data_IF_662325265065
#
_entry.id   IF_662325265065
#
_cell.length_a   1.000
_cell.length_b   1.000
_cell.length_c   1.000
_cell.angle_alpha   90.00
_cell.angle_beta   90.00
_cell.angle_gamma   90.00
#
_symmetry.space_group_name_H-M   'P 1'
#
loop_
_entity.id
_entity.type
_entity.pdbx_description
1 polymer ?
#
# COMPACT_ATOMS: atom_id res chain seq x y z
N UNK A 1 -35.37 22.60 -17.64
CA UNK A 1 -34.65 23.12 -17.02
C UNK A 1 -35.43 23.10 -15.58
N UNK A 2 -34.65 23.19 -14.37
CA UNK A 2 -35.23 23.04 -12.89
C UNK A 2 -36.05 21.74 -12.10
N UNK A 3 -34.93 21.01 -11.26
CA UNK A 3 -35.83 20.28 -10.26
C UNK A 3 -35.34 18.87 -9.98
N UNK A 4 -34.22 18.30 -9.86
CA UNK A 4 -34.25 16.75 -8.84
C UNK A 4 -32.76 17.31 -8.28
N UNK A 5 -32.56 18.35 -7.70
CA UNK A 5 -31.40 18.49 -6.67
C UNK A 5 -31.43 18.54 -5.28
N UNK A 6 -33.09 18.00 -5.28
CA UNK A 6 -32.90 18.47 -3.20
C UNK A 6 -32.96 17.26 -3.04
N UNK A 7 -33.48 16.15 -3.58
CA UNK A 7 -33.72 14.40 -2.86
C UNK A 7 -32.64 13.70 -2.70
N UNK A 8 -31.27 13.79 -3.52
CA UNK A 8 -29.93 12.92 -3.14
C UNK A 8 -29.32 13.42 -1.89
N UNK A 9 -29.47 14.74 -1.53
CA UNK A 9 -28.96 15.14 -0.59
C UNK A 9 -29.32 14.36 0.83
N UNK A 10 -30.69 14.33 0.55
CA UNK A 10 -31.33 13.86 2.00
C UNK A 10 -30.82 12.63 2.10
N UNK A 11 -31.10 11.65 1.38
CA UNK A 11 -30.67 9.96 1.56
C UNK A 11 -29.11 10.03 2.20
N UNK A 12 -28.37 10.12 1.90
CA UNK A 12 -27.09 10.36 2.02
C UNK A 12 -27.04 10.66 3.35
N UNK A 13 -27.67 11.90 4.06
CA UNK A 13 -27.83 12.38 5.60
C UNK A 13 -28.23 11.38 6.46
N UNK A 14 -29.32 10.08 5.92
CA UNK A 14 -30.13 9.78 6.77
C UNK A 14 -28.88 8.43 7.22
N UNK A 15 -28.25 8.00 6.05
CA UNK A 15 -27.76 6.51 6.43
C UNK A 15 -26.55 7.12 7.19
N UNK A 16 -25.87 8.38 6.94
CA UNK A 16 -24.83 9.49 7.77
C UNK A 16 -25.51 9.00 8.77
N UNK A 17 -26.78 9.69 9.37
CA UNK A 17 -27.02 9.76 10.89
C UNK A 17 -27.36 8.27 11.25
N UNK A 18 -27.86 7.50 10.70
CA UNK A 18 -27.65 6.08 11.49
C UNK A 18 -26.60 5.48 12.27
N UNK A 19 -25.22 5.54 11.37
CA UNK A 19 -23.98 5.05 11.67
C UNK A 19 -23.36 6.13 12.34
N UNK A 20 -23.91 7.20 12.21
CA UNK A 20 -23.46 8.37 13.21
C UNK A 20 -23.63 8.47 14.77
N UNK A 21 -25.15 7.37 15.11
CA UNK A 21 -25.72 7.52 16.39
C UNK A 21 -25.60 6.28 17.17
N UNK A 22 -24.51 5.62 16.94
CA UNK A 22 -24.06 4.55 16.90
C UNK A 22 -22.53 4.49 17.16
N UNK A 23 -22.10 5.31 15.80
CA UNK A 23 -20.69 5.64 16.48
C UNK A 23 -20.13 6.79 17.56
N UNK A 24 -20.95 7.48 17.75
CA UNK A 24 -21.22 8.93 18.41
C UNK A 24 -20.98 8.29 20.13
N UNK A 25 -21.76 6.57 20.15
CA UNK A 25 -21.52 6.43 21.77
C UNK A 25 -20.13 5.66 21.85
N UNK A 26 -19.48 5.32 20.64
CA UNK A 26 -18.16 4.91 21.07
C UNK A 26 -17.09 5.82 20.56
N UNK A 27 -17.26 6.83 20.00
CA UNK A 27 -16.22 8.08 20.11
C UNK A 27 -16.54 8.79 21.08
N UNK A 28 -17.12 9.08 22.10
CA UNK A 28 -17.23 9.63 22.79
C UNK A 28 -16.13 9.29 24.19
N UNK A 29 -16.58 7.84 24.05
CA UNK A 29 -15.20 6.60 25.22
C UNK A 29 -13.96 7.08 24.75
N UNK A 30 -13.84 6.89 23.44
CA UNK A 30 -12.25 7.22 22.75
C UNK A 30 -11.51 8.80 22.82
N UNK A 31 -12.49 9.59 22.87
CA UNK A 31 -11.93 11.16 22.71
C UNK A 31 -11.54 10.92 23.97
N UNK A 32 -11.95 10.29 25.28
CA UNK A 32 -11.52 10.58 26.37
C UNK A 32 -10.75 10.37 26.84
N UNK A 33 -9.64 9.15 26.04
CA UNK A 33 -8.54 8.37 26.23
C UNK A 33 -7.57 9.23 25.65
N UNK A 34 -7.62 9.99 24.65
CA UNK A 34 -6.54 10.54 23.59
C UNK A 34 -5.77 11.87 25.16
N UNK A 35 -4.60 11.15 25.69
CA UNK A 35 -4.05 12.59 26.18
C UNK A 35 -2.80 13.11 25.86
N UNK A 36 -3.42 14.59 25.92
CA UNK A 36 -2.55 15.33 24.62
C UNK A 36 -2.62 15.46 23.42
N UNK A 37 -2.65 16.65 22.26
CA UNK A 37 -2.86 17.12 21.25
C UNK A 37 -1.60 16.66 20.72
N UNK A 38 -1.19 15.90 19.34
CA UNK A 38 -0.64 15.46 18.63
C UNK A 38 -0.04 17.08 18.43
N UNK A 39 0.82 17.48 18.56
CA UNK A 39 1.31 19.49 18.37
C UNK A 39 1.29 19.27 16.37
N UNK A 40 -0.25 20.40 16.45
CA UNK A 40 0.29 20.66 14.77
C UNK A 40 1.21 20.95 14.54
N UNK A 41 2.32 20.46 13.61
CA UNK A 41 2.93 21.21 12.53
C UNK A 41 2.59 21.51 11.60
N UNK A 42 2.40 22.85 11.49
CA UNK A 42 2.14 22.98 10.28
C UNK A 42 3.19 23.03 9.33
N UNK A 43 3.38 22.09 8.49
CA UNK A 43 4.26 21.83 7.27
C UNK A 43 3.69 22.11 6.08
N UNK A 44 4.16 22.93 5.05
CA UNK A 44 3.65 22.53 3.95
C UNK A 44 3.90 21.39 2.81
N UNK A 45 2.70 20.89 2.94
CA UNK A 45 2.56 19.34 2.56
C UNK A 45 2.86 19.91 0.82
N UNK A 46 4.31 19.17 0.21
CA UNK A 46 4.36 19.08 -1.34
C UNK A 46 3.55 17.46 -1.64
N UNK A 47 3.14 17.89 -3.13
CA UNK A 47 2.99 16.16 -3.85
C UNK A 47 3.43 14.93 -3.87
N UNK A 48 5.20 15.41 -3.06
CA UNK A 48 6.16 14.46 -2.93
C UNK A 48 5.98 13.70 -1.22
N UNK A 49 5.24 14.53 -0.47
CA UNK A 49 5.12 13.74 0.98
C UNK A 49 3.35 13.15 0.68
N UNK A 50 3.14 13.00 -0.33
CA UNK A 50 2.10 12.26 -0.32
C UNK A 50 2.14 10.93 -1.21
N UNK A 51 1.59 9.72 -0.91
CA UNK A 51 1.47 8.13 -1.52
C UNK A 51 0.48 7.94 -1.95
N UNK A 52 0.67 8.01 -3.37
CA UNK A 52 -0.47 7.56 -4.18
C UNK A 52 -1.20 6.17 -3.98
N UNK A 53 -2.24 5.30 -3.83
CA UNK A 53 -2.94 4.40 -3.45
C UNK A 53 -3.38 3.58 -4.43
N UNK A 54 -2.66 2.63 -5.07
CA UNK A 54 -3.17 1.62 -6.62
C UNK A 54 -4.43 0.44 -6.16
N UNK A 55 -4.95 0.83 -5.41
CA UNK A 55 -6.04 -0.84 -5.53
C UNK A 55 -7.39 -0.28 -6.72
N UNK A 56 -7.22 1.01 -6.63
CA UNK A 56 -8.46 1.37 -8.27
C UNK A 56 -7.97 0.23 -9.35
N UNK A 57 -6.36 0.40 -9.66
CA UNK A 57 -5.94 0.12 -10.93
C UNK A 57 -6.55 -1.23 -11.17
N UNK A 58 -6.12 -1.87 -9.41
CA UNK A 58 -6.80 -3.50 -9.81
C UNK A 58 -8.24 -3.74 -10.19
N UNK A 59 -9.15 -2.44 -10.55
CA UNK A 59 -10.74 -2.95 -10.91
C UNK A 59 -11.63 -3.20 -9.62
N UNK A 60 -11.11 -2.90 -8.10
CA UNK A 60 -11.70 -2.83 -7.36
C UNK A 60 -13.09 -1.85 -6.64
N UNK A 61 -13.06 -0.97 -7.86
CA UNK A 61 -14.68 -0.55 -7.46
C UNK A 61 -15.21 -0.05 -8.81
N UNK A 62 -14.63 0.22 -9.71
CA UNK A 62 -15.13 0.24 -11.38
C UNK A 62 -14.14 -0.43 -12.15
N UNK A 63 -14.69 -1.21 -13.13
CA UNK A 63 -13.97 -1.48 -14.66
C UNK A 63 -13.02 -0.41 -14.92
N UNK A 64 -11.50 -0.61 -15.39
CA UNK A 64 -10.79 0.05 -16.06
C UNK A 64 -9.83 -0.52 -16.65
N UNK A 65 -9.64 -0.04 -18.07
CA UNK A 65 -8.64 -0.60 -19.20
C UNK A 65 -7.13 -0.49 -18.77
N UNK A 66 -6.44 -1.01 -19.18
CA UNK A 66 -5.02 -0.55 -19.06
C UNK A 66 -4.70 0.44 -19.55
N UNK A 67 -5.07 0.55 -20.99
CA UNK A 67 -4.87 2.41 -21.01
C UNK A 67 -4.93 3.03 -20.16
N UNK A 68 -6.44 3.16 -19.51
CA UNK A 68 -6.67 4.03 -18.45
C UNK A 68 -6.21 4.03 -17.21
N UNK A 69 -5.45 2.90 -16.85
CA UNK A 69 -4.85 2.92 -15.53
C UNK A 69 -3.64 3.55 -15.45
N UNK A 70 -2.87 3.47 -16.54
CA UNK A 70 -1.37 3.55 -17.50
C UNK A 70 -1.62 5.35 -17.11
N UNK A 71 -2.63 6.04 -18.02
CA UNK A 71 -2.70 7.28 -18.33
C UNK A 71 -2.51 7.79 -16.62
N UNK A 72 -3.51 7.09 -15.80
CA UNK A 72 -3.83 8.04 -14.62
C UNK A 72 -2.54 7.70 -13.90
N UNK A 73 -1.90 6.70 -13.91
CA UNK A 73 0.02 6.66 -13.37
C UNK A 73 0.76 7.31 -13.81
N UNK A 74 0.58 7.65 -15.52
CA UNK A 74 1.44 8.66 -16.17
C UNK A 74 1.41 10.26 -15.42
N UNK A 75 0.05 10.68 -15.61
CA UNK A 75 -0.18 11.88 -15.21
C UNK A 75 -0.28 12.18 -13.74
N UNK A 76 0.04 11.19 -12.90
CA UNK A 76 0.38 11.20 -11.24
C UNK A 76 1.75 11.34 -11.88
N UNK A 77 2.88 10.80 -12.08
CA UNK A 77 4.30 11.19 -12.70
C UNK A 77 4.49 12.92 -13.18
N UNK A 78 3.75 12.90 -14.18
CA UNK A 78 3.58 14.50 -14.46
C UNK A 78 3.86 15.77 -13.63
N UNK A 79 2.96 15.11 -12.93
CA UNK A 79 2.18 16.41 -11.92
C UNK A 79 2.88 16.31 -10.99
N UNK A 80 4.16 15.35 -10.38
CA UNK A 80 5.00 15.27 -9.58
C UNK A 80 4.85 14.09 -8.12
N UNK A 81 4.23 13.28 -8.15
CA UNK A 81 3.78 12.65 -7.43
C UNK A 81 5.11 11.49 -7.61
N UNK A 82 6.10 11.13 -6.33
CA UNK A 82 7.02 10.11 -6.74
C UNK A 82 6.77 8.98 -5.49
N UNK A 83 5.57 8.85 -4.49
CA UNK A 83 5.24 7.68 -4.20
C UNK A 83 4.11 6.58 -4.41
N UNK A 84 4.41 5.37 -4.46
CA UNK A 84 3.07 5.13 -4.95
C UNK A 84 2.85 3.73 -3.75
N UNK A 85 1.89 3.30 -3.45
CA UNK A 85 1.71 1.65 -2.74
C UNK A 85 0.64 1.02 -3.80
N UNK A 86 1.15 -0.22 -3.17
CA UNK A 86 0.44 -1.15 -4.45
C UNK A 86 0.46 -2.13 -3.49
N UNK A 87 -0.16 -3.53 -3.99
CA UNK A 87 -0.23 -5.06 -3.58
C UNK A 87 -0.40 -5.76 -4.37
N UNK A 88 0.09 -7.07 -4.24
CA UNK A 88 -0.55 -8.55 -5.35
C UNK A 88 -1.94 -8.83 -5.20
N UNK A 89 -2.19 -8.25 -4.01
CA UNK A 89 -3.90 -8.76 -3.87
C UNK A 89 -4.55 -7.80 -4.31
N UNK A 90 -4.08 -6.68 -4.90
CA UNK A 90 -5.33 -5.75 -5.92
C UNK A 90 -5.15 -6.03 -7.35
N UNK A 91 -6.32 -6.93 -7.81
CA UNK A 91 -6.91 -7.21 -8.50
C UNK A 91 -6.02 -8.81 -9.16
N UNK A 92 -5.51 -9.63 -8.22
CA UNK A 92 -4.58 -10.38 -8.22
C UNK A 92 -3.23 -10.01 -8.75
N UNK A 93 -2.82 -8.65 -8.65
CA UNK A 93 -1.61 -8.56 -9.42
C UNK A 93 -1.63 -7.34 -10.45
N UNK A 94 -2.99 -7.04 -11.25
CA UNK A 94 -3.39 -5.96 -11.94
C UNK A 94 -2.68 -5.03 -12.23
N UNK A 95 -2.84 -4.44 -10.59
CA UNK A 95 -2.58 -3.32 -10.45
C UNK A 95 -0.95 -2.89 -9.99
N UNK A 96 -0.43 -4.02 -10.09
CA UNK A 96 1.10 -3.82 -9.88
C UNK A 96 1.90 -3.75 -11.27
N UNK A 97 1.12 -4.75 -12.27
CA UNK A 97 1.37 -4.73 -14.13
C UNK A 97 1.16 -3.16 -14.29
N UNK A 98 -0.24 -2.75 -14.15
CA UNK A 98 -0.76 -1.35 -14.47
C UNK A 98 0.12 -0.71 -13.86
N UNK A 99 0.52 -0.34 -12.52
CA UNK A 99 1.80 0.39 -12.41
C UNK A 99 2.83 0.40 -13.03
N UNK A 100 3.44 -0.54 -13.11
CA UNK A 100 4.53 -0.28 -13.60
C UNK A 100 4.57 -0.09 -14.85
N UNK A 101 3.66 -0.34 -15.48
CA UNK A 101 3.65 0.12 -16.92
C UNK A 101 3.36 1.73 -17.30
N UNK A 102 2.73 2.19 -16.41
CA UNK A 102 2.16 3.61 -16.37
C UNK A 102 3.20 4.26 -15.68
N UNK A 103 4.10 3.67 -15.10
CA UNK A 103 5.33 5.00 -14.36
C UNK A 103 6.62 4.63 -15.57
N UNK A 104 6.86 3.69 -16.65
CA UNK A 104 7.55 4.00 -17.37
C UNK A 104 6.97 4.76 -18.77
N UNK A 105 5.50 4.43 -18.49
CA UNK A 105 5.26 5.82 -19.41
C UNK A 105 5.69 7.46 -19.23
N UNK A 106 4.97 7.58 -17.75
CA UNK A 106 5.65 8.92 -17.58
C UNK A 106 6.65 8.92 -17.23
N UNK A 107 7.63 8.07 -16.85
CA UNK A 107 8.93 8.44 -16.77
C UNK A 107 9.70 9.27 -18.04
N UNK A 108 9.58 8.04 -19.16
CA UNK A 108 9.59 8.19 -20.48
C UNK A 108 9.60 9.54 -21.10
N UNK A 109 8.27 10.56 -20.84
CA UNK A 109 7.55 11.77 -20.90
C UNK A 109 8.36 13.16 -19.95
N UNK A 110 8.90 12.46 -18.63
CA UNK A 110 9.28 13.60 -18.08
C UNK A 110 10.70 13.99 -18.32
N UNK A 111 11.10 15.53 -19.05
CA UNK A 111 11.63 15.93 -19.23
C UNK A 111 12.64 16.73 -18.11
N UNK A 112 14.03 16.93 -18.56
CA UNK A 112 14.89 17.58 -17.41
C UNK A 112 14.21 19.14 -17.48
N UNK A 113 13.49 19.69 -18.12
CA UNK A 113 13.05 20.87 -17.82
C UNK A 113 11.86 20.90 -16.49
N UNK A 114 10.86 19.56 -17.64
CA UNK A 114 9.41 19.91 -16.72
C UNK A 114 10.30 19.45 -15.10
N UNK A 115 10.94 18.28 -14.90
CA UNK A 115 12.41 17.95 -13.84
C UNK A 115 12.26 19.08 -12.88
N UNK A 116 13.01 20.35 -13.78
CA UNK A 116 13.27 21.53 -12.87
C UNK A 116 12.33 21.91 -12.57
N UNK A 117 11.32 22.32 -12.98
CA UNK A 117 10.53 23.23 -12.52
C UNK A 117 8.89 22.38 -11.48
N UNK A 118 9.15 21.15 -11.59
CA UNK A 118 8.44 20.74 -10.75
C UNK A 118 9.71 20.73 -9.23
N UNK A 119 10.75 20.60 -9.17
CA UNK A 119 12.08 20.76 -8.17
C UNK A 119 12.48 19.52 -7.57
N UNK A 120 12.22 18.08 -8.71
CA UNK A 120 12.19 17.37 -8.74
C UNK A 120 13.28 16.60 -9.86
N UNK A 121 14.40 17.28 -9.95
CA UNK A 121 15.50 16.57 -10.24
C UNK A 121 16.20 15.55 -10.34
N UNK A 122 16.54 15.35 -8.89
CA UNK A 122 17.04 14.38 -8.49
C UNK A 122 16.34 13.12 -7.87
N UNK A 123 14.64 13.66 -7.91
CA UNK A 123 13.92 12.52 -7.14
C UNK A 123 13.30 11.21 -7.97
N UNK A 124 14.08 10.44 -7.44
CA UNK A 124 13.27 8.97 -7.70
C UNK A 124 11.52 8.53 -7.74
N UNK A 125 11.40 7.86 -8.37
CA UNK A 125 10.25 7.60 -8.11
C UNK A 125 10.02 6.16 -7.20
N UNK A 126 9.54 6.07 -5.88
CA UNK A 126 9.44 4.78 -5.11
C UNK A 126 8.25 4.10 -5.10
N UNK A 127 8.05 2.71 -4.61
CA UNK A 127 6.98 1.75 -4.47
C UNK A 127 6.98 1.46 -3.51
N UNK A 128 5.81 1.04 -3.12
CA UNK A 128 5.94 0.39 -1.43
C UNK A 128 4.94 -0.80 -2.13
N UNK A 129 5.47 -2.02 -2.06
CA UNK A 129 4.04 -3.31 -2.26
C UNK A 129 3.78 -4.03 -0.71
N UNK A 130 3.00 -4.97 -0.71
CA UNK A 130 2.46 -5.42 0.29
C UNK A 130 2.97 -7.57 -0.09
N UNK A 131 3.23 -8.17 1.33
CA UNK A 131 3.34 -9.15 0.98
C UNK A 131 1.97 -9.76 1.84
N UNK A 132 2.23 -11.47 1.61
CA UNK A 132 1.26 -12.31 2.47
C UNK A 132 0.01 -12.79 1.67
N UNK A 133 0.51 -12.66 0.38
CA UNK A 133 -0.11 -13.31 -0.82
C UNK A 133 0.57 -13.95 -2.15
N UNK A 134 0.77 -14.90 -2.02
CA UNK A 134 1.30 -15.56 -3.25
C UNK A 134 0.21 -15.63 -3.91
N UNK A 135 0.25 -15.36 -5.48
CA UNK A 135 -0.54 -15.76 -6.60
C UNK A 135 -0.03 -16.72 -7.41
N UNK A 136 -0.77 -17.48 -7.44
CA UNK A 136 -0.56 -18.75 -8.03
C UNK A 136 -1.52 -19.08 -9.06
N UNK A 137 -1.65 -19.65 -10.17
CA UNK A 137 -2.41 -20.56 -11.12
C UNK A 137 -2.78 -21.75 -10.43
N UNK A 138 -4.12 -21.94 -10.75
CA UNK A 138 -5.73 -22.77 -10.08
C UNK A 138 -4.62 -24.21 -10.07
N UNK A 139 -3.92 -24.30 -11.27
CA UNK A 139 -2.99 -25.95 -11.32
C UNK A 139 -1.99 -25.98 -10.32
N UNK A 140 -1.57 -24.82 -9.79
CA UNK A 140 -0.01 -25.14 -8.71
C UNK A 140 -0.87 -24.78 -7.15
N UNK A 141 -1.88 -24.70 -7.04
CA UNK A 141 -2.72 -24.65 -5.46
C UNK A 141 -2.52 -26.00 -5.66
N UNK A 142 -1.95 -26.11 -4.23
CA UNK A 142 -1.41 -27.77 -3.02
C UNK A 142 -2.18 -27.66 -2.25
N UNK A 143 -2.42 -28.77 -2.24
CA UNK A 143 -3.60 -29.40 -0.75
C UNK A 143 -3.66 -28.85 0.29
N UNK A 144 -2.63 -28.02 1.09
CA UNK A 144 -2.24 -26.89 1.66
C UNK A 144 -2.43 -25.98 2.22
N UNK A 145 -2.42 -25.26 0.30
CA UNK A 145 -2.52 -24.10 0.75
C UNK A 145 -3.76 -23.17 0.90
N UNK A 146 -3.80 -21.97 1.65
CA UNK A 146 -4.56 -21.43 2.28
C UNK A 146 -5.70 -20.52 1.29
N UNK A 147 -6.73 -20.91 0.79
CA UNK A 147 -7.16 -19.69 -0.15
C UNK A 147 -8.09 -18.72 0.01
N UNK A 148 -7.27 -17.19 -0.18
CA UNK A 148 -7.89 -16.30 0.20
C UNK A 148 -9.61 -16.04 -0.58
N UNK A 149 -10.66 -17.11 -0.61
CA UNK A 149 -11.74 -17.67 -1.49
C UNK A 149 -12.83 -15.91 -1.92
N UNK A 150 -12.24 -15.01 -1.06
CA UNK A 150 -13.28 -13.61 -1.45
C UNK A 150 -12.74 -12.82 -2.09
N UNK A 151 -11.11 -13.25 -2.34
CA UNK A 151 -10.75 -12.23 -3.85
C UNK A 151 -10.32 -13.09 -4.67
N UNK A 152 -11.54 -14.42 -5.06
CA UNK A 152 -11.50 -15.06 -6.68
C UNK A 152 -12.34 -14.27 -7.22
N UNK A 153 -12.34 -14.07 -8.36
CA UNK A 153 -13.10 -13.56 -9.85
C UNK A 153 -14.51 -14.57 -9.78
N UNK A 154 -15.76 -13.86 -9.23
CA UNK A 154 -16.63 -14.38 -9.16
C UNK A 154 -17.32 -14.58 -7.60
N UNK A 155 -16.94 -13.99 -6.79
CA UNK A 155 -16.98 -14.39 -5.12
C UNK A 155 -17.89 -13.59 -4.85
N UNK A 156 -19.07 -13.94 -4.09
CA UNK A 156 -19.92 -12.67 -3.68
C UNK A 156 -19.66 -12.06 -2.59
N UNK A 157 -18.58 -12.23 -2.12
CA UNK A 157 -17.74 -11.38 -1.19
C UNK A 157 -16.55 -10.73 -1.95
N UNK A 158 -16.22 -10.26 -2.70
CA UNK A 158 -15.51 -10.00 -3.55
C UNK A 158 -15.41 -8.39 -3.29
N UNK A 159 -13.99 -8.12 -2.92
CA UNK A 159 -14.45 -6.37 -2.89
C UNK A 159 -14.49 -5.85 -4.13
N UNK A 160 -14.68 -6.49 -4.86
CA UNK A 160 -14.98 -5.26 -6.34
C UNK A 160 -16.75 -4.67 -5.64
N UNK A 161 -16.74 -3.94 -5.03
CA UNK A 161 -17.97 -2.84 -5.00
C UNK A 161 -18.38 -1.82 -6.36
N UNK A 162 -19.59 -2.19 -6.74
CA UNK A 162 -19.66 -1.11 -7.49
C UNK A 162 -21.02 0.03 -7.27
N UNK A 163 -20.66 0.78 -7.09
CA UNK A 163 -21.53 2.18 -6.36
C UNK A 163 -22.23 2.68 -7.60
N UNK A 164 -23.38 3.01 -7.59
CA UNK A 164 -24.24 3.29 -8.15
C UNK A 164 -25.07 4.43 -7.63
N UNK A 165 -25.93 5.37 -8.88
CA UNK A 165 -26.58 6.94 -7.90
C UNK A 165 -27.84 6.03 -7.46
N UNK A 166 -28.51 4.57 -7.52
CA UNK A 166 -29.57 3.90 -6.98
C UNK A 166 -29.35 3.45 -5.92
N UNK A 167 -28.36 3.05 -5.49
CA UNK A 167 -27.94 2.23 -4.43
C UNK A 167 -27.14 1.68 -4.55
N UNK A 168 -26.57 0.61 -3.11
CA UNK A 168 -25.66 -0.75 -3.51
C UNK A 168 -26.00 -1.57 -4.41
N UNK A 169 -25.56 -1.91 -4.91
CA UNK A 169 -25.95 -2.80 -6.40
C UNK A 169 -24.91 -3.95 -6.45
N UNK A 170 -24.72 -5.01 -5.82
CA UNK A 170 -23.86 -6.01 -5.15
C UNK A 170 -24.54 -7.18 -6.65
N UNK A 171 -24.03 -6.23 -7.79
CA UNK A 171 -23.92 -7.51 -9.17
C UNK A 171 -22.63 -7.07 -10.02
N UNK A 172 -21.67 -7.79 -10.44
CA UNK A 172 -21.67 -8.98 -11.14
C UNK A 172 -20.18 -9.94 -10.73
N UNK A 173 -20.25 -10.75 -10.91
CA UNK A 173 -19.33 -11.73 -10.75
C UNK A 173 -18.39 -12.08 -11.63
N UNK A 174 -17.69 -10.80 -11.52
CA UNK A 174 -16.20 -11.09 -12.52
C UNK A 174 -15.39 -10.05 -12.16
N UNK A 175 -14.24 -9.00 -11.86
CA UNK A 175 -13.33 -8.49 -11.89
C UNK A 175 -12.67 -8.68 -13.18
N UNK A 176 -13.33 -7.81 -14.71
CA UNK A 176 -13.13 -8.35 -15.43
C UNK A 176 -12.04 -8.67 -16.07
N UNK A 177 -10.84 -7.67 -15.37
CA UNK A 177 -9.68 -7.74 -15.13
C UNK A 177 -8.80 -8.37 -14.40
N UNK A 178 -9.33 -9.44 -13.24
CA UNK A 178 -8.48 -10.27 -12.62
C UNK A 178 -8.31 -11.37 -13.66
N UNK A 179 -6.68 -11.98 -13.38
CA UNK A 179 -6.82 -13.12 -14.76
C UNK A 179 -7.62 -14.28 -14.08
N UNK A 180 -8.27 -15.15 -14.89
CA UNK A 180 -9.30 -15.92 -14.18
C UNK A 180 -8.43 -17.53 -14.05
N UNK A 181 -7.11 -17.44 -14.24
CA UNK A 181 -6.30 -18.55 -13.98
C UNK A 181 -5.83 -18.37 -12.42
N UNK A 182 -5.67 -16.98 -11.91
CA UNK A 182 -4.91 -16.38 -10.87
C UNK A 182 -5.54 -16.76 -9.36
N UNK A 183 -5.39 -17.43 -8.62
CA UNK A 183 -5.41 -17.36 -6.96
C UNK A 183 -4.59 -17.06 -5.94
N UNK A 184 -5.26 -16.06 -5.33
CA UNK A 184 -4.45 -15.82 -4.08
C UNK A 184 -4.47 -16.87 -2.95
N UNK A 185 -2.95 -17.15 -2.77
CA UNK A 185 -2.73 -17.96 -1.61
C UNK A 185 -2.04 -17.27 -0.48
N UNK A 186 -2.75 -17.05 0.90
CA UNK A 186 -2.18 -16.86 1.68
C UNK A 186 -1.39 -17.20 2.52
N UNK A 187 -0.04 -16.91 2.41
CA UNK A 187 1.53 -17.38 2.97
C UNK A 187 2.18 -16.67 4.17
N UNK A 188 1.55 -16.36 4.72
CA UNK A 188 2.42 -15.33 5.89
C UNK A 188 3.60 -16.24 6.38
N UNK A 189 4.57 -17.22 5.73
CA UNK A 189 5.62 -18.12 5.91
C UNK A 189 6.56 -16.83 5.88
N UNK A 190 8.21 -16.68 5.88
CA UNK A 190 9.10 -15.84 5.19
C UNK A 190 9.46 -16.66 3.92
N UNK A 191 8.83 -17.54 3.73
CA UNK A 191 9.45 -17.77 2.36
C UNK A 191 8.15 -17.42 1.46
N UNK A 192 7.13 -17.49 1.66
CA UNK A 192 5.85 -16.76 1.25
C UNK A 192 6.43 -15.30 0.96
N UNK A 193 6.44 -14.78 1.64
CA UNK A 193 7.61 -13.36 1.83
C UNK A 193 8.18 -12.90 0.69
N UNK A 194 8.84 -13.82 0.91
CA UNK A 194 10.16 -13.75 -0.30
C UNK A 194 9.71 -14.17 -1.77
N UNK A 195 8.71 -15.00 -1.58
CA UNK A 195 7.86 -15.68 -3.22
C UNK A 195 7.66 -14.46 -3.79
N UNK A 196 6.31 -14.04 -2.92
CA UNK A 196 5.79 -12.81 -3.24
C UNK A 196 6.13 -11.54 -3.44
N UNK A 197 7.22 -10.88 -3.20
CA UNK A 197 8.01 -9.97 -2.94
C UNK A 197 8.77 -10.14 -4.40
N UNK A 198 9.07 -11.26 -4.73
CA UNK A 198 9.81 -12.08 -6.34
C UNK A 198 9.16 -11.81 -6.80
N UNK A 199 7.64 -12.38 -6.78
CA UNK A 199 6.45 -12.36 -8.03
C UNK A 199 6.05 -10.73 -8.43
N UNK A 200 6.27 -10.06 -7.37
CA UNK A 200 5.69 -8.20 -7.45
C UNK A 200 6.62 -7.38 -7.93
N UNK A 201 7.57 -7.95 -8.02
CA UNK A 201 9.13 -7.29 -8.97
C UNK A 201 8.98 -7.58 -10.61
N UNK A 202 8.45 -8.86 -10.61
CA UNK A 202 7.53 -9.81 -11.98
C UNK A 202 7.16 -9.03 -12.29
N UNK A 203 5.87 -8.88 -12.14
CA UNK A 203 4.52 -7.87 -12.54
C UNK A 203 5.33 -6.39 -12.59
N UNK A 204 5.79 -5.50 -11.56
CA UNK A 204 6.01 -4.16 -11.52
C UNK A 204 6.81 -3.98 -12.85
N UNK A 205 7.81 -5.37 -12.95
CA UNK A 205 8.55 -4.88 -14.26
C UNK A 205 9.66 -3.84 -13.58
N UNK A 206 10.95 -4.36 -15.33
CA UNK A 206 12.54 -3.68 -15.06
C UNK A 206 12.23 -2.16 -14.65
N UNK A 207 13.04 -1.53 -13.99
CA UNK A 207 13.71 -0.26 -13.21
C UNK A 207 12.52 0.54 -12.55
N UNK A 208 11.29 -0.51 -12.25
CA UNK A 208 10.55 0.09 -10.92
C UNK A 208 11.66 0.31 -9.79
N UNK A 209 11.84 1.12 -8.45
CA UNK A 209 12.52 0.94 -7.42
C UNK A 209 11.45 0.94 -6.68
N UNK A 210 11.83 -0.32 -5.55
CA UNK A 210 10.86 -0.88 -4.61
C UNK A 210 11.52 -0.20 -3.02
N UNK A 211 10.75 0.58 -2.77
CA UNK A 211 11.60 1.21 -1.64
C UNK A 211 11.01 0.92 -0.30
N UNK A 212 9.77 -0.21 -0.02
CA UNK A 212 9.27 -0.94 1.26
C UNK A 212 8.45 -2.02 0.83
N UNK A 213 8.52 -3.05 1.76
CA UNK A 213 7.71 -4.20 1.78
C UNK A 213 6.77 -3.85 3.27
N UNK A 214 5.05 -3.80 3.15
CA UNK A 214 4.48 -4.10 3.84
C UNK A 214 3.58 -5.77 4.27
N UNK A 215 3.71 -6.29 5.48
CA UNK A 215 2.98 -7.30 5.64
C UNK A 215 1.51 -7.37 5.35
N UNK A 216 0.71 -7.50 4.38
CA UNK A 216 -0.69 -7.52 4.44
C UNK A 216 -1.79 -7.86 5.20
N UNK A 217 -2.74 -7.20 5.91
CA UNK A 217 -3.69 -7.32 6.59
C UNK A 217 -3.49 -8.76 7.66
N UNK A 218 -2.67 -8.92 8.60
CA UNK A 218 -2.68 -10.13 9.38
C UNK A 218 -4.16 -9.73 10.06
N UNK A 219 -5.05 -9.48 10.40
CA UNK A 219 -6.23 -8.71 10.72
C UNK A 219 -7.56 -9.92 11.86
N UNK A 220 -6.40 -11.36 11.96
CA UNK A 220 -7.39 -12.57 12.96
C UNK A 220 -6.17 -12.96 13.70
N UNK A 221 -6.67 -13.18 14.78
CA UNK A 221 -5.35 -13.74 15.84
C UNK A 221 -4.44 -14.91 15.25
N UNK A 222 -5.06 -15.96 14.12
CA UNK A 222 -4.21 -16.70 13.72
C UNK A 222 -2.98 -15.84 12.70
N UNK A 223 -3.78 -14.75 11.90
CA UNK A 223 -2.34 -14.42 10.57
C UNK A 223 -1.87 -13.46 11.50
N UNK A 224 -2.31 -12.33 12.49
CA UNK A 224 -1.42 -11.51 13.33
C UNK A 224 -0.32 -12.39 14.03
N UNK A 225 -0.44 -13.49 14.29
CA UNK A 225 0.99 -14.59 14.64
C UNK A 225 1.43 -15.17 13.48
N UNK A 226 0.76 -15.45 12.88
CA UNK A 226 1.42 -15.85 11.54
C UNK A 226 2.40 -14.83 10.98
N UNK A 227 2.42 -13.49 10.83
CA UNK A 227 3.26 -12.42 10.52
C UNK A 227 4.30 -11.95 11.20
N UNK A 228 4.27 -12.04 13.08
CA UNK A 228 5.10 -11.61 13.33
C UNK A 228 5.85 -13.11 13.48
N UNK A 229 5.83 -14.29 13.30
CA UNK A 229 5.96 -15.15 13.58
C UNK A 229 7.45 -15.88 11.85
N UNK A 230 6.86 -15.47 10.95
CA UNK A 230 6.63 -15.37 10.35
C UNK A 230 7.33 -14.19 8.85
N UNK A 231 6.02 -13.78 7.88
CA UNK A 231 6.56 -12.97 7.38
C UNK A 231 7.24 -11.45 7.60
N UNK A 232 7.04 -11.13 9.09
CA UNK A 232 7.95 -10.05 9.43
C UNK A 232 9.33 -10.24 9.69
N UNK A 233 9.68 -11.23 10.08
CA UNK A 233 11.24 -11.67 10.40
C UNK A 233 11.70 -12.05 8.09
N UNK A 234 10.51 -12.60 7.72
CA UNK A 234 11.27 -12.60 6.25
C UNK A 234 11.33 -11.51 5.26
N UNK A 235 10.65 -10.55 5.63
CA UNK A 235 10.84 -9.51 5.38
C UNK A 235 12.11 -8.55 5.36
N UNK A 236 12.58 -8.63 7.17
CA UNK A 236 13.61 -8.36 7.48
C UNK A 236 15.15 -9.19 7.01
N UNK A 237 14.90 -10.61 6.56
CA UNK A 237 15.79 -11.06 5.79
C UNK A 237 15.91 -10.73 4.39
N UNK A 238 14.94 -10.69 3.53
CA UNK A 238 14.65 -9.45 2.28
C UNK A 238 15.27 -8.26 1.80
N UNK A 239 14.80 -7.43 3.28
CA UNK A 239 15.84 -6.22 3.52
C UNK A 239 17.46 -6.32 3.36
N UNK A 240 17.95 -7.39 4.39
CA UNK A 240 19.24 -7.83 4.56
C UNK A 240 19.65 -8.07 3.28
N UNK A 241 19.13 -8.82 2.01
CA UNK A 241 19.46 -9.76 1.01
C UNK A 241 19.72 -8.13 0.03
N UNK A 242 18.52 -7.05 0.01
CA UNK A 242 18.51 -6.37 -0.66
C UNK A 242 20.14 -5.01 -0.43
N UNK A 243 20.04 -5.33 0.65
CA UNK A 243 21.36 -3.92 0.69
C UNK A 243 22.70 -4.28 0.89
N UNK A 244 22.31 -6.04 0.06
CA UNK A 244 23.96 -6.53 -0.06
C UNK A 244 24.43 -6.60 -1.62
N UNK A 245 23.45 -6.09 -2.34
CA UNK A 245 23.07 -6.00 -4.33
C UNK A 245 24.44 -4.71 -4.45
N UNK A 246 25.07 -4.49 -5.41
CA UNK A 246 25.90 -3.78 -6.05
C UNK A 246 24.97 -3.13 -6.61
N UNK A 247 24.89 -1.88 -6.65
CA UNK A 247 24.53 -0.73 -7.36
C UNK A 247 24.60 -1.03 -8.38
N UNK A 248 23.09 -0.78 -9.63
CA UNK A 248 23.45 -1.35 -10.81
C UNK A 248 24.59 -0.33 -11.64
N UNK A 249 25.12 -1.18 -12.12
CA UNK A 249 26.23 -0.71 -13.06
C UNK A 249 25.08 0.26 -14.23
N UNK A 250 25.00 1.74 -14.03
CA UNK A 250 25.04 1.98 -15.00
C UNK A 250 25.24 2.15 -16.67
N UNK A 251 24.41 2.25 -17.65
CA UNK A 251 24.74 1.40 -18.85
C UNK A 251 25.71 2.74 -19.37
N UNK A 252 26.62 2.40 -19.48
CA UNK A 252 28.25 3.15 -19.61
C UNK A 252 27.90 3.39 -21.54
N UNK A 253 27.56 4.68 -21.53
CA UNK A 253 27.60 5.33 -22.93
C UNK A 253 28.97 5.16 -23.63
N UNK A 254 29.62 3.82 -24.21
CA UNK A 254 30.68 4.28 -24.89
C UNK A 254 30.89 5.67 -26.00
N UNK A 255 31.80 6.30 -24.58
CA UNK A 255 32.15 8.01 -25.39
C UNK A 255 31.96 9.57 -24.40
N UNK A 256 31.32 8.87 -23.15
CA UNK A 256 30.83 9.60 -22.57
C UNK A 256 31.89 10.40 -21.60
N UNK A 257 32.79 12.21 -21.51
CA UNK A 257 33.72 11.95 -21.02
C UNK A 257 33.42 12.35 -19.90
N UNK A 258 34.21 12.11 -18.39
CA UNK A 258 33.85 11.81 -17.48
C UNK A 258 33.82 13.40 -16.87
N UNK A 259 32.55 14.05 -15.94
CA UNK A 259 32.58 15.24 -15.85
C UNK A 259 33.77 14.93 -14.03
N UNK A 260 34.56 15.42 -13.77
CA UNK A 260 35.30 15.75 -12.30
C UNK A 260 33.80 16.43 -11.49
N UNK A 261 33.13 15.11 -10.97
CA UNK A 261 32.00 15.38 -9.83
C UNK A 261 31.27 14.43 -9.77
N UNK A 262 31.57 13.28 -10.33
CA UNK A 262 30.98 11.64 -10.13
C UNK A 262 31.24 11.23 -8.93
N UNK A 263 30.28 12.03 -7.73
CA UNK A 263 30.13 11.34 -6.34
C UNK A 263 29.62 10.15 -6.62
N UNK A 264 30.32 8.50 -6.29
CA UNK A 264 29.65 7.60 -6.36
C UNK A 264 28.37 7.34 -6.21
N UNK A 265 27.17 6.89 -7.23
CA UNK A 265 25.92 6.55 -6.53
C UNK A 265 25.94 6.20 -4.87
N UNK A 266 25.05 6.71 -4.19
CA UNK A 266 25.02 6.25 -2.82
C UNK A 266 24.11 5.03 -2.24
N UNK A 267 24.77 4.00 -2.02
CA UNK A 267 24.45 3.04 -1.92
C UNK A 267 22.24 2.96 -1.56
N UNK A 268 21.43 2.13 -2.16
CA UNK A 268 20.29 2.24 -2.51
C UNK A 268 19.73 2.18 -0.47
N UNK A 269 18.91 3.02 -0.62
CA UNK A 269 18.46 2.99 0.81
C UNK A 269 18.13 1.86 1.24
N UNK A 270 18.08 0.92 2.42
CA UNK A 270 17.42 -0.17 2.97
C UNK A 270 16.00 0.04 2.65
N UNK A 271 15.81 -0.91 2.11
CA UNK A 271 14.00 -1.49 1.90
C UNK A 271 13.18 -1.28 3.64
N UNK A 272 12.37 -0.32 3.16
CA UNK A 272 11.38 -0.20 4.44
C UNK A 272 10.51 -1.48 4.91
N UNK A 273 10.64 -1.67 6.41
CA UNK A 273 10.21 -2.93 6.66
C UNK A 273 8.53 -2.21 7.54
N UNK A 274 7.18 -2.72 7.46
CA UNK A 274 6.12 -2.11 7.49
C UNK A 274 4.94 -3.02 7.66
N UNK A 275 3.77 -2.83 8.42
CA UNK A 275 2.53 -3.65 7.85
C UNK A 275 1.63 -2.71 7.45
N UNK A 276 0.62 -3.16 6.79
CA UNK A 276 -0.60 -2.91 6.57
C UNK A 276 -1.90 -3.20 6.72
N UNK A 277 -2.58 -2.08 7.35
CA UNK A 277 -3.86 -2.62 8.41
C UNK A 277 -4.93 -1.60 7.95
N UNK A 278 -6.31 -2.73 8.76
CA UNK A 278 -7.53 -1.91 8.31
C UNK A 278 -8.28 -1.76 9.88
N UNK A 279 -7.52 -2.08 10.98
CA UNK A 279 -8.02 -3.13 12.09
C UNK A 279 -7.25 -1.80 12.94
N UNK A 280 -6.81 -1.03 13.85
CA UNK A 280 -6.67 0.09 14.54
C UNK A 280 -5.88 -0.59 15.74
N UNK A 281 -6.72 -1.91 16.28
CA UNK A 281 -6.52 -2.57 17.68
C UNK A 281 -5.49 -3.88 17.36
N UNK A 282 -5.59 -4.20 16.48
CA UNK A 282 -4.71 -5.01 15.62
C UNK A 282 -2.96 -4.36 15.40
N UNK A 283 -2.90 -2.95 14.56
CA UNK A 283 -1.93 -2.00 14.48
C UNK A 283 -0.88 -2.18 15.89
N UNK A 284 -1.87 -1.63 17.06
CA UNK A 284 -0.97 -1.27 18.29
C UNK A 284 -0.45 -2.53 18.89
N UNK A 285 -1.13 -3.75 18.80
CA UNK A 285 -0.61 -5.74 19.24
C UNK A 285 0.20 -5.63 18.40
N UNK A 286 0.31 -5.54 16.87
CA UNK A 286 1.58 -5.47 16.06
C UNK A 286 2.48 -4.73 16.42
N UNK A 287 2.34 -3.70 16.69
CA UNK A 287 3.68 -2.60 17.18
C UNK A 287 3.96 -2.54 18.60
N UNK A 288 2.89 -2.79 19.15
CA UNK A 288 3.60 -3.22 20.42
C UNK A 288 4.44 -4.89 20.77
N UNK A 289 4.47 -5.53 19.42
CA UNK A 289 5.43 -6.83 19.72
C UNK A 289 6.51 -6.32 19.21
N UNK A 290 6.83 -5.74 17.89
CA UNK A 290 7.71 -5.58 17.24
C UNK A 290 8.59 -3.87 17.29
N UNK A 291 7.97 -3.37 18.38
CA UNK A 291 8.39 -1.54 19.14
C UNK A 291 8.03 -1.87 20.16
N UNK A 292 8.58 -2.31 21.46
CA UNK A 292 8.17 -2.28 22.40
C UNK A 292 8.52 -0.91 23.08
N UNK A 293 7.42 -0.21 24.38
CA UNK A 293 8.06 1.12 24.50
C UNK A 293 8.74 1.27 25.58
N UNK A 294 9.98 -0.24 25.82
CA UNK A 294 11.39 -0.18 26.70
C UNK A 294 12.19 -0.88 25.58
N UNK A 295 13.17 -0.50 25.94
CA UNK A 295 14.45 -1.55 25.44
C UNK A 295 14.41 -2.74 25.99
N UNK A 296 13.70 -3.65 26.00
CA UNK A 296 13.37 -4.56 25.89
C UNK A 296 13.44 -5.99 24.76
N UNK A 297 13.55 -5.39 23.73
CA UNK A 297 13.46 -5.80 21.84
C UNK A 297 14.81 -6.83 22.04
N UNK A 298 15.56 -7.31 22.49
CA UNK A 298 16.33 -8.26 22.68
C UNK A 298 15.71 -10.00 22.45
N UNK A 299 15.56 -10.03 20.87
CA UNK A 299 14.87 -11.40 20.89
C UNK A 299 13.33 -11.54 20.41
N UNK A 300 12.89 -10.12 19.93
CA UNK A 300 11.61 -10.53 19.10
C UNK A 300 11.59 -10.02 18.16
N UNK A 301 10.38 -10.60 17.53
CA UNK A 301 10.00 -9.82 15.56
C UNK A 301 10.99 -8.78 15.62
N UNK A 302 11.28 -8.24 14.06
CA UNK A 302 12.07 -7.28 13.63
C UNK A 302 11.38 -5.67 14.03
N UNK A 303 12.15 -4.97 14.41
CA UNK A 303 11.56 -3.77 14.35
C UNK A 303 10.83 -2.36 13.03
N UNK A 304 9.59 -2.72 12.89
CA UNK A 304 8.95 -1.77 12.35
C UNK A 304 9.47 -0.33 11.72
N UNK A 305 10.01 -0.16 10.66
CA UNK A 305 10.36 1.50 10.20
C UNK A 305 8.80 2.30 9.95
N UNK A 306 7.85 1.83 10.02
CA UNK A 306 6.52 2.69 9.34
C UNK A 306 5.13 1.45 9.80
N UNK A 307 4.08 2.22 9.99
CA UNK A 307 2.82 1.40 9.92
C UNK A 307 1.97 2.37 9.11
N UNK A 308 0.98 1.51 7.94
CA UNK A 308 0.08 1.77 7.29
C UNK A 308 -1.12 1.55 7.82
N UNK A 309 -1.86 2.36 8.11
CA UNK A 309 -3.26 2.21 8.75
C UNK A 309 -4.39 2.68 7.60
N UNK A 310 -4.83 1.68 6.68
CA UNK A 310 -5.83 2.79 5.66
C UNK A 310 -7.43 2.44 6.74
N UNK A 311 -7.81 3.60 6.27
CA UNK A 311 -9.17 4.05 6.56
C UNK A 311 -9.50 4.85 7.61
N UNK A 312 -8.80 4.36 8.54
CA UNK A 312 -8.82 5.24 10.07
C UNK A 312 -8.06 6.71 10.83
N UNK A 313 -8.02 7.31 9.63
CA UNK A 313 -7.62 9.05 10.05
C UNK A 313 -8.26 9.48 8.65
N UNK A 314 -9.36 9.98 9.15
CA UNK A 314 -10.03 11.28 8.05
C UNK A 314 -11.01 12.29 8.92
N UNK A 315 -11.60 12.83 8.54
CA UNK A 315 -12.20 14.02 9.44
C UNK A 315 -13.18 12.95 10.22
N UNK A 316 -13.79 11.95 9.56
CA UNK A 316 -15.25 10.71 10.23
C UNK A 316 -14.92 10.13 10.91
N UNK A 317 -13.87 9.54 10.68
CA UNK A 317 -13.10 8.20 11.64
C UNK A 317 -11.86 8.54 11.94
N UNK A 318 -11.30 9.20 13.41
CA UNK A 318 -10.05 9.05 14.11
C UNK A 318 -10.16 7.50 15.10
N UNK A 319 -10.73 6.49 14.49
CA UNK A 319 -10.11 5.43 15.75
C UNK A 319 -8.62 4.90 15.87
N UNK A 320 -7.83 5.54 14.85
CA UNK A 320 -6.23 5.11 14.79
C UNK A 320 -5.81 6.43 15.47
N UNK A 321 -6.56 7.09 16.04
CA UNK A 321 -5.25 8.43 16.89
C UNK A 321 -4.52 7.42 17.91
N UNK A 322 -5.00 6.31 18.93
CA UNK A 322 -3.91 5.68 19.64
C UNK A 322 -2.90 4.87 18.58
N UNK A 323 -3.01 4.40 17.49
CA UNK A 323 -1.88 4.16 16.80
C UNK A 323 -1.08 4.84 16.45
N UNK A 324 -0.99 6.41 16.30
CA UNK A 324 -0.60 7.78 15.62
C UNK A 324 0.60 7.68 16.99
N UNK A 325 -0.44 7.85 18.42
CA UNK A 325 0.34 7.98 19.55
C UNK A 325 1.82 7.37 19.63
N UNK A 326 1.19 5.56 19.69
CA UNK A 326 2.45 4.97 20.07
C UNK A 326 3.34 5.14 19.04
N UNK A 327 3.26 5.50 17.59
CA UNK A 327 3.87 5.61 16.36
C UNK A 327 5.38 6.29 16.83
N UNK A 328 4.63 7.84 17.30
CA UNK A 328 4.94 9.32 17.30
C UNK A 328 6.08 8.80 18.62
N UNK A 329 5.25 8.24 19.71
CA UNK A 329 6.19 7.46 21.05
C UNK A 329 7.41 6.63 20.54
N UNK A 330 7.21 6.20 19.89
CA UNK A 330 8.21 5.03 19.38
C UNK A 330 9.42 5.17 18.18
N UNK A 331 9.44 6.26 17.65
CA UNK A 331 9.79 6.87 16.09
C UNK A 331 9.51 5.58 14.89
N UNK A 332 8.65 5.81 15.01
CA UNK A 332 8.00 4.39 13.91
C UNK A 332 7.08 5.59 12.97
N UNK A 333 7.07 5.35 11.96
CA UNK A 333 5.99 6.45 10.91
C UNK A 333 4.93 5.99 10.55
N UNK A 334 4.09 7.07 10.38
CA UNK A 334 3.04 6.38 9.85
C UNK A 334 2.55 6.87 8.34
N UNK A 335 2.29 5.84 7.30
CA UNK A 335 1.51 6.04 5.77
C UNK A 335 0.00 6.03 5.84
#
# INVERSE_FOLDING_TARGET
MVDTLPIVVAVACVVVAGLVVAATRHTRAAAAAATGPLALKTADLAVGDILVGTSPLGGIVEELSDDEAEEVVERCVEVGFRHFDTAPHYGLGVAESRLGAGLRRGCAKLTRTRRAALKILDEEVRVWTKVGRVIKTKDTVAAGDVVEADNLPGSSTTIYLRVDLRGIHIFHPTSIDSPEDAVPVLDYSAAGAAKSYAQSLGRLGPGVVVAGLRCHDPESPALEAAALAGSLPGLAAVRAAATKRPAPAGAETPGAKKRRGDAGAAAPAPLELSVGLNDAAVALRILDATNPARGDGAGGPPALDSVMLAGRWHLLDQTGAPVLAACAARGVRVE
#
